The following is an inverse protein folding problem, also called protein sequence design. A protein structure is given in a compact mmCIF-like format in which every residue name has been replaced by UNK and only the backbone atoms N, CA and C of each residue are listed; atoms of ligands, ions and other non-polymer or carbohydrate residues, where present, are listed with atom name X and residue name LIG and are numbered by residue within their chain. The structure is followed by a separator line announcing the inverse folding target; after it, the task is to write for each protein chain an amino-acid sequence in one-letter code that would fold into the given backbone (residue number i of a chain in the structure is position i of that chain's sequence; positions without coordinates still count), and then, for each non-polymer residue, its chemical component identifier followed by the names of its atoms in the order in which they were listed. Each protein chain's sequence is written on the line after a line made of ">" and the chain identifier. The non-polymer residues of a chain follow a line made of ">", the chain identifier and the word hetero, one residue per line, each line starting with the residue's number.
data_IF_862409437570
#
_entry.id   IF_862409437570
#
_cell.length_a   1.000
_cell.length_b   1.000
_cell.length_c   1.000
_cell.angle_alpha   90.00
_cell.angle_beta   90.00
_cell.angle_gamma   90.00
#
_symmetry.space_group_name_H-M   'P 1'
#
loop_
_entity.id
_entity.type
_entity.pdbx_description
1 polymer ?
#
# COMPACT_ATOMS: atom_id res chain seq x y z
N UNK A 1 41.42 42.80 34.35
CA UNK A 1 40.20 41.72 34.51
C UNK A 1 40.00 41.50 33.18
N UNK A 2 40.21 41.76 32.08
CA UNK A 2 39.61 41.93 30.91
C UNK A 2 39.94 40.87 30.11
N UNK A 3 40.94 40.15 30.45
CA UNK A 3 40.94 38.34 29.51
C UNK A 3 39.77 37.63 30.19
N UNK A 4 39.26 37.73 31.59
CA UNK A 4 38.01 36.45 31.92
C UNK A 4 36.92 36.76 30.85
N UNK A 5 36.51 38.39 30.99
CA UNK A 5 35.39 38.68 30.07
C UNK A 5 35.27 38.49 28.73
N UNK A 6 36.78 38.75 28.28
CA UNK A 6 36.77 38.23 26.45
C UNK A 6 36.73 36.94 26.06
N UNK A 7 37.12 36.04 27.23
CA UNK A 7 37.23 34.50 27.55
C UNK A 7 35.69 33.98 27.49
N UNK A 8 34.77 34.85 28.23
CA UNK A 8 33.39 34.16 28.51
C UNK A 8 32.53 34.89 27.77
N UNK A 9 33.04 36.24 27.04
CA UNK A 9 32.16 36.38 25.43
C UNK A 9 32.27 35.14 24.43
N UNK A 10 33.29 34.87 24.18
CA UNK A 10 33.72 34.12 23.03
C UNK A 10 33.02 32.72 23.19
N UNK A 11 33.13 31.86 24.56
CA UNK A 11 32.32 30.92 24.99
C UNK A 11 30.83 30.76 24.80
N UNK A 12 30.03 31.97 25.05
CA UNK A 12 28.82 32.45 24.79
C UNK A 12 28.12 32.34 23.18
N UNK A 13 29.37 33.28 22.65
CA UNK A 13 29.00 33.21 21.07
C UNK A 13 29.59 31.78 20.67
N UNK A 14 29.99 31.67 20.73
CA UNK A 14 29.96 29.79 20.08
C UNK A 14 28.76 29.13 20.80
N UNK A 15 28.32 28.81 22.17
CA UNK A 15 27.65 28.17 22.10
C UNK A 15 26.34 28.31 21.59
N UNK A 16 25.75 30.02 21.39
CA UNK A 16 24.67 30.27 20.89
C UNK A 16 24.87 30.05 19.21
N UNK A 17 25.79 30.12 18.76
CA UNK A 17 26.58 29.85 17.20
C UNK A 17 25.50 27.78 16.68
N UNK A 18 26.50 27.23 17.94
CA UNK A 18 26.02 25.99 18.08
C UNK A 18 24.52 25.61 17.83
N UNK A 19 23.98 26.63 19.18
CA UNK A 19 22.66 26.43 19.18
C UNK A 19 21.54 26.56 17.90
N UNK A 20 22.09 27.91 17.19
CA UNK A 20 21.71 28.06 15.88
C UNK A 20 21.52 27.24 14.93
N UNK A 21 22.84 26.57 14.81
CA UNK A 21 23.16 25.78 13.81
C UNK A 21 22.41 24.03 14.11
N UNK A 22 22.15 24.00 15.37
CA UNK A 22 21.36 22.57 15.77
C UNK A 22 19.75 22.67 15.33
N UNK A 23 19.58 23.95 16.14
CA UNK A 23 18.23 24.40 15.91
C UNK A 23 17.74 24.30 14.27
N UNK A 24 18.45 24.80 13.35
CA UNK A 24 18.31 25.21 11.95
C UNK A 24 18.12 23.53 11.18
N UNK A 25 19.41 22.72 12.04
CA UNK A 25 19.46 21.31 11.49
C UNK A 25 18.44 20.26 11.79
N UNK A 26 17.39 20.46 13.14
CA UNK A 26 15.85 20.18 14.00
C UNK A 26 15.01 20.24 12.62
N UNK A 27 15.28 22.03 12.70
CA UNK A 27 13.64 21.95 11.68
C UNK A 27 14.18 21.53 10.07
N UNK A 28 15.17 21.36 9.56
CA UNK A 28 15.34 21.13 8.24
C UNK A 28 15.20 19.44 8.20
N UNK A 29 15.38 18.78 9.50
CA UNK A 29 15.18 17.31 9.92
C UNK A 29 13.63 17.37 10.02
N UNK A 30 12.79 18.10 10.27
CA UNK A 30 11.60 18.03 10.71
C UNK A 30 11.06 18.21 9.27
N UNK A 31 10.91 19.50 8.52
CA UNK A 31 10.86 19.77 7.31
C UNK A 31 10.73 18.53 6.14
N UNK A 32 11.68 17.64 6.30
CA UNK A 32 12.21 16.40 5.72
C UNK A 32 11.37 14.87 5.86
N UNK A 33 10.82 14.69 7.04
CA UNK A 33 10.23 13.89 7.79
C UNK A 33 8.66 14.40 7.26
N UNK A 34 8.15 15.78 7.21
CA UNK A 34 7.02 16.01 7.00
C UNK A 34 6.77 15.66 5.52
N UNK A 35 7.91 16.25 4.48
CA UNK A 35 7.91 15.32 3.04
C UNK A 35 7.66 14.70 2.60
N UNK A 36 8.56 13.67 3.66
CA UNK A 36 8.94 11.77 3.08
C UNK A 36 7.47 11.51 3.69
N UNK A 37 6.77 11.92 4.90
CA UNK A 37 5.01 11.39 4.77
C UNK A 37 4.32 11.07 4.15
N UNK A 38 4.41 12.65 3.21
CA UNK A 38 3.40 13.31 2.25
C UNK A 38 3.42 12.58 1.15
N UNK A 39 4.96 12.05 0.39
CA UNK A 39 5.23 11.05 -0.62
C UNK A 39 5.17 10.00 -0.29
N UNK A 40 5.36 9.01 1.09
CA UNK A 40 4.34 7.95 1.70
C UNK A 40 3.05 7.44 1.44
N UNK A 41 2.31 9.21 1.74
CA UNK A 41 0.82 8.73 1.66
C UNK A 41 0.77 9.41 0.15
N UNK A 42 1.23 9.63 -0.83
CA UNK A 42 0.87 9.81 -2.16
C UNK A 42 0.98 8.48 -2.39
N UNK A 43 2.09 7.86 -2.31
CA UNK A 43 2.68 6.38 -3.13
C UNK A 43 1.41 5.56 -2.32
N UNK A 44 1.00 5.34 -1.29
CA UNK A 44 0.09 5.11 -1.07
C UNK A 44 -1.95 4.66 -1.60
N UNK A 45 -1.82 5.83 -1.92
CA UNK A 45 -2.82 6.98 -2.48
C UNK A 45 -2.95 6.17 -3.86
N UNK A 46 -1.66 6.33 -4.61
CA UNK A 46 -1.70 5.94 -5.96
C UNK A 46 -1.74 4.32 -6.14
N UNK A 47 -0.90 3.47 -5.07
CA UNK A 47 -1.13 2.25 -5.19
C UNK A 47 -2.21 1.58 -4.83
N UNK A 48 -3.44 2.56 -4.05
CA UNK A 48 -4.83 2.01 -3.98
C UNK A 48 -5.82 2.07 -5.22
N UNK A 49 -5.52 3.32 -6.00
CA UNK A 49 -5.63 3.70 -7.21
C UNK A 49 -5.69 2.44 -8.08
N UNK A 50 -4.49 1.66 -8.02
CA UNK A 50 -3.90 0.86 -9.11
C UNK A 50 -4.86 -0.47 -8.82
N UNK A 51 -5.01 -0.60 -7.86
CA UNK A 51 -5.76 -2.24 -7.28
C UNK A 51 -6.87 -1.86 -7.13
N UNK A 52 -7.72 -0.52 -7.51
CA UNK A 52 -8.98 -0.41 -7.56
C UNK A 52 -9.48 -0.22 -9.19
N UNK A 53 -8.16 -0.39 -10.05
CA UNK A 53 -8.56 -0.15 -11.28
C UNK A 53 -8.36 -1.33 -11.89
N UNK A 54 -7.36 -2.08 -11.21
CA UNK A 54 -7.26 -3.71 -11.58
C UNK A 54 -8.29 -4.78 -11.19
N UNK A 55 -8.83 -4.07 -9.83
CA UNK A 55 -10.08 -4.96 -9.62
C UNK A 55 -11.29 -4.73 -10.46
N UNK A 56 -11.40 -3.57 -10.73
CA UNK A 56 -12.32 -3.27 -12.13
C UNK A 56 -12.26 -4.10 -13.23
N UNK A 57 -11.09 -4.25 -13.78
CA UNK A 57 -11.13 -4.80 -14.73
C UNK A 57 -11.40 -6.31 -14.65
N UNK A 58 -10.53 -6.56 -13.74
CA UNK A 58 -11.07 -8.20 -13.26
C UNK A 58 -12.48 -8.66 -12.66
N UNK A 59 -13.18 -7.50 -12.24
CA UNK A 59 -14.90 -8.01 -12.12
C UNK A 59 -15.48 -8.08 -13.58
N UNK A 60 -15.31 -7.21 -14.44
CA UNK A 60 -15.66 -7.55 -15.95
C UNK A 60 -15.21 -8.77 -16.14
N UNK A 61 -13.96 -9.52 -16.15
CA UNK A 61 -14.24 -10.56 -16.60
C UNK A 61 -14.41 -11.87 -16.26
N UNK A 62 -14.39 -11.69 -14.72
CA UNK A 62 -15.19 -12.69 -13.55
C UNK A 62 -16.61 -13.19 -13.98
N UNK A 63 -17.39 -11.42 -14.05
CA UNK A 63 -18.74 -11.14 -14.69
C UNK A 63 -19.08 -12.48 -15.71
N UNK A 64 -18.88 -12.32 -16.27
CA UNK A 64 -19.06 -13.27 -17.68
C UNK A 64 -19.24 -14.72 -17.19
N UNK A 65 -18.50 -15.65 -16.34
CA UNK A 65 -18.42 -16.52 -16.13
C UNK A 65 -20.07 -16.98 -15.35
N UNK A 66 -20.98 -18.26 -16.34
CA UNK A 66 -22.16 -18.35 -16.22
C UNK A 66 -22.34 -18.91 -15.04
N UNK A 67 -23.42 -18.02 -13.68
CA UNK A 67 -23.87 -18.74 -12.59
C UNK A 67 -22.85 -18.06 -11.36
N UNK A 68 -22.66 -16.97 -11.91
CA UNK A 68 -21.48 -15.92 -10.42
C UNK A 68 -23.02 -14.93 -10.68
N UNK A 69 -22.96 -14.95 -9.22
CA UNK A 69 -23.48 -13.31 -8.91
C UNK A 69 -22.29 -12.21 -9.11
N UNK A 70 -23.70 -11.08 -9.15
CA UNK A 70 -22.89 -9.78 -9.28
C UNK A 70 -21.43 -9.55 -8.07
N UNK A 71 -22.29 -10.01 -6.86
CA UNK A 71 -21.51 -9.60 -5.50
C UNK A 71 -20.46 -10.73 -5.41
N UNK A 72 -20.36 -12.23 -6.00
CA UNK A 72 -19.07 -12.68 -5.57
C UNK A 72 -18.32 -12.32 -6.81
N UNK A 73 -18.57 -12.28 -8.17
CA UNK A 73 -17.79 -11.32 -8.87
C UNK A 73 -16.79 -10.31 -8.58
N UNK A 74 -17.65 -9.16 -7.69
CA UNK A 74 -16.93 -8.42 -6.69
C UNK A 74 -15.65 -8.28 -5.72
N UNK A 75 -16.10 -9.50 -5.22
CA UNK A 75 -15.61 -10.27 -4.27
C UNK A 75 -14.87 -10.88 -4.73
N UNK A 76 -14.66 -11.77 -5.43
CA UNK A 76 -13.83 -12.55 -6.62
C UNK A 76 -12.36 -11.52 -6.90
N UNK A 77 -13.00 -10.70 -7.66
CA UNK A 77 -11.92 -9.31 -8.45
C UNK A 77 -11.36 -8.84 -7.36
N UNK A 78 -11.61 -8.58 -6.54
CA UNK A 78 -10.93 -8.14 -4.96
C UNK A 78 -9.68 -8.61 -4.65
N UNK A 79 -10.35 -10.10 -4.60
CA UNK A 79 -9.06 -11.28 -4.06
C UNK A 79 -8.20 -11.37 -4.82
N UNK A 80 -8.20 -11.82 -6.44
CA UNK A 80 -7.77 -11.58 -7.04
C UNK A 80 -6.40 -10.37 -7.80
N UNK A 81 -7.01 -9.45 -7.24
CA UNK A 81 -6.44 -8.42 -7.70
C UNK A 81 -5.24 -8.33 -6.28
N UNK A 82 -5.66 -8.38 -5.70
CA UNK A 82 -4.83 -8.46 -3.73
C UNK A 82 -3.48 -10.09 -4.21
N UNK A 83 -3.94 -10.61 -5.40
CA UNK A 83 -3.22 -11.81 -5.34
C UNK A 83 -2.90 -12.43 -6.67
N UNK A 84 -1.10 -11.71 -7.04
CA UNK A 84 -1.20 -12.17 -8.54
C UNK A 84 -1.01 -14.01 -8.58
N UNK A 85 -1.12 -14.55 -7.49
CA UNK A 85 -0.77 -16.31 -7.85
C UNK A 85 -2.19 -16.97 -8.09
N UNK A 86 -2.89 -16.55 -7.09
CA UNK A 86 -4.25 -16.69 -7.46
C UNK A 86 -5.26 -15.72 -8.69
N UNK A 87 -4.71 -14.96 -9.42
CA UNK A 87 -5.11 -14.02 -10.58
C UNK A 87 -4.29 -15.12 -11.72
N UNK A 88 -3.32 -15.44 -11.27
CA UNK A 88 -2.85 -16.27 -12.54
C UNK A 88 -3.08 -17.63 -12.74
N UNK A 89 -3.73 -18.06 -11.62
CA UNK A 89 -4.53 -19.64 -11.46
C UNK A 89 -5.88 -19.66 -12.37
N UNK A 90 -6.52 -18.31 -12.06
CA UNK A 90 -7.57 -17.77 -12.86
C UNK A 90 -7.37 -18.41 -14.00
N UNK A 91 -6.62 -17.79 -14.70
CA UNK A 91 -6.28 -17.20 -16.19
C UNK A 91 -5.90 -19.02 -17.07
N UNK A 92 -5.75 -19.31 -16.16
CA UNK A 92 -4.99 -21.27 -16.30
C UNK A 92 -6.23 -21.90 -16.58
N UNK A 93 -7.02 -21.67 -16.13
CA UNK A 93 -8.40 -22.13 -16.03
C UNK A 93 -8.92 -22.85 -17.16
N UNK A 94 -9.08 -24.17 -17.88
CA UNK A 94 -9.34 -24.78 -18.99
C UNK A 94 -10.56 -23.87 -19.69
N UNK A 95 -11.53 -23.93 -18.38
CA UNK A 95 -13.34 -23.23 -18.77
C UNK A 95 -14.14 -22.71 -18.10
N UNK A 96 -14.93 -22.41 -18.24
CA UNK A 96 -16.15 -21.45 -17.46
C UNK A 96 -16.68 -22.31 -15.99
N UNK A 97 -16.25 -23.64 -16.32
CA UNK A 97 -17.14 -24.43 -14.91
C UNK A 97 -15.82 -24.52 -14.13
N UNK A 98 -14.27 -24.62 -14.78
CA UNK A 98 -13.10 -24.61 -13.60
C UNK A 98 -12.99 -23.12 -13.19
N UNK A 99 -12.85 -22.05 -14.22
CA UNK A 99 -12.71 -20.97 -13.61
C UNK A 99 -13.89 -20.52 -12.62
N UNK A 100 -15.50 -20.84 -12.70
CA UNK A 100 -16.33 -20.71 -11.55
C UNK A 100 -16.00 -20.80 -10.02
N UNK A 101 -15.76 -22.95 -10.02
CA UNK A 101 -15.28 -23.69 -9.22
C UNK A 101 -14.35 -23.27 -8.27
N UNK A 102 -13.22 -22.40 -9.39
CA UNK A 102 -12.31 -21.73 -8.83
C UNK A 102 -12.72 -20.69 -7.77
N UNK A 103 -13.08 -19.73 -7.97
CA UNK A 103 -14.08 -18.58 -8.25
C UNK A 103 -14.77 -18.52 -6.77
N UNK A 104 -15.36 -19.74 -6.56
CA UNK A 104 -16.31 -20.07 -5.34
C UNK A 104 -15.34 -20.92 -4.48
N UNK A 105 -14.45 -21.14 -4.48
CA UNK A 105 -13.63 -21.83 -3.04
C UNK A 105 -12.68 -20.86 -2.63
N UNK A 106 -12.13 -19.63 -3.77
CA UNK A 106 -11.63 -18.28 -3.19
C UNK A 106 -12.25 -17.95 -2.42
N UNK A 107 -13.31 -17.19 -2.51
CA UNK A 107 -14.60 -16.29 -1.93
C UNK A 107 -15.27 -17.04 -0.61
N UNK A 108 -15.93 -19.00 -0.99
CA UNK A 108 -16.20 -19.62 0.52
C UNK A 108 -14.95 -20.61 0.74
N UNK A 109 -13.74 -20.29 1.29
CA UNK A 109 -12.64 -21.72 1.37
C UNK A 109 -13.17 -22.99 2.17
N UNK A 110 -14.36 -22.42 2.52
CA UNK A 110 -15.16 -23.71 4.15
C UNK A 110 -16.00 -24.44 3.45
N UNK A 111 -16.60 -24.17 2.30
CA UNK A 111 -17.99 -24.79 1.69
C UNK A 111 -16.92 -26.01 0.85
N UNK A 112 -17.65 -27.08 1.32
CA UNK A 112 -17.21 -28.46 1.10
C UNK A 112 -16.97 -28.28 -0.74
N UNK A 113 -16.07 -28.65 -1.27
CA UNK A 113 -15.74 -29.13 -2.72
C UNK A 113 -16.84 -30.10 -3.44
N UNK A 114 -17.25 -29.41 -3.67
CA UNK A 114 -18.52 -30.34 -4.47
C UNK A 114 -18.33 -31.28 -5.13
N UNK A 115 -17.54 -31.86 -5.69
CA UNK A 115 -16.30 -32.92 -6.26
C UNK A 115 -17.13 -34.42 -5.39
N UNK A 116 -17.88 -35.02 -5.57
CA UNK A 116 -18.07 -36.12 -5.63
C UNK A 116 -18.02 -37.10 -6.89
N UNK A 117 -16.77 -37.72 -6.88
CA UNK A 117 -17.11 -38.60 -7.99
C UNK A 117 -17.96 -39.70 -7.81
#
# INVERSE_FOLDING_TARGET
>A
MDKAKKKMSGVVDLTSSFSNVSSNLCGFMEGMNSHLSSIASAFATTQQHEQVLMAREIEHEVIKIPGLTRIQAMIAARKLASDTSSLSIFYQCPDDEWQKDFVLNLIHPDLPSSFTF
#
